data_IF_566776096517
#
_entry.id   IF_566776096517
#
_cell.length_a   1.000
_cell.length_b   1.000
_cell.length_c   1.000
_cell.angle_alpha   90.00
_cell.angle_beta   90.00
_cell.angle_gamma   90.00
#
_symmetry.space_group_name_H-M   'P 1'
#
loop_
_entity.id
_entity.type
_entity.pdbx_description
1 polymer ?
#
# COMPACT_ATOMS: atom_id res chain seq x y z
N UNK A 1 1.89 6.92 21.69
CA UNK A 1 2.29 6.69 20.60
C UNK A 1 3.28 7.15 19.69
N UNK A 2 3.97 6.80 19.50
CA UNK A 2 5.01 7.53 18.46
C UNK A 2 3.78 7.87 17.21
N UNK A 3 3.54 8.95 17.05
CA UNK A 3 2.45 9.59 15.84
C UNK A 3 3.14 9.15 14.53
N UNK A 4 4.64 9.36 14.65
CA UNK A 4 5.21 9.29 12.93
C UNK A 4 6.26 8.33 12.88
N UNK A 5 6.00 7.30 13.27
CA UNK A 5 6.95 5.56 12.95
C UNK A 5 6.09 4.82 11.48
N UNK A 6 6.79 4.89 10.81
CA UNK A 6 5.93 4.56 9.68
C UNK A 6 6.64 2.56 9.73
N UNK A 7 5.55 1.79 10.37
CA UNK A 7 5.68 0.49 10.49
C UNK A 7 5.89 -0.15 9.36
N UNK A 8 5.52 -0.26 8.22
CA UNK A 8 6.00 -0.78 6.72
C UNK A 8 6.90 0.23 5.99
N UNK A 9 8.26 0.32 5.81
CA UNK A 9 8.63 1.63 5.54
C UNK A 9 9.48 1.20 4.27
N UNK A 10 9.33 -0.06 3.27
CA UNK A 10 9.32 -0.94 2.47
C UNK A 10 8.15 -0.71 1.73
N UNK A 11 6.90 -0.80 1.98
CA UNK A 11 5.82 -0.21 1.05
C UNK A 11 5.19 0.91 1.39
N UNK A 12 5.42 2.16 2.33
CA UNK A 12 5.04 3.45 2.03
C UNK A 12 6.27 3.98 2.43
N UNK A 13 6.41 5.72 2.58
CA UNK A 13 6.72 6.94 2.55
C UNK A 13 6.04 7.61 3.23
N UNK A 14 6.49 8.74 3.90
CA UNK A 14 6.12 9.87 3.99
C UNK A 14 5.91 10.87 3.20
N UNK A 15 4.45 11.26 2.87
CA UNK A 15 4.24 12.23 1.95
C UNK A 15 4.21 13.90 2.53
N UNK A 16 3.96 14.26 2.01
CA UNK A 16 3.37 16.63 1.90
C UNK A 16 2.45 16.31 2.63
N UNK A 17 2.86 16.99 3.63
CA UNK A 17 0.97 17.48 4.62
C UNK A 17 0.05 17.76 3.74
N UNK A 18 -1.25 17.02 3.52
CA UNK A 18 -2.36 17.66 3.12
C UNK A 18 -2.70 18.63 4.15
N UNK A 19 -4.57 18.81 4.00
CA UNK A 19 -5.41 19.43 4.81
C UNK A 19 -5.62 18.35 6.44
N UNK A 20 -5.56 17.17 5.72
CA UNK A 20 -5.95 16.31 6.88
C UNK A 20 -4.63 15.78 7.11
N UNK A 21 -3.40 15.79 6.99
CA UNK A 21 -2.39 15.31 8.49
C UNK A 21 -1.86 14.57 8.01
N UNK A 22 -0.81 14.37 7.08
CA UNK A 22 0.31 13.18 6.42
C UNK A 22 -0.36 12.74 5.64
N UNK A 23 0.02 13.15 4.38
CA UNK A 23 -0.51 12.15 3.12
C UNK A 23 0.34 11.36 3.37
N UNK A 24 0.47 10.05 3.17
CA UNK A 24 1.51 8.51 2.65
C UNK A 24 1.37 8.63 1.24
N UNK A 25 3.27 8.17 0.86
CA UNK A 25 2.80 7.85 -0.67
C UNK A 25 3.83 6.02 -0.37
N UNK A 26 2.16 5.42 -1.50
CA UNK A 26 2.80 4.10 -1.80
C UNK A 26 3.71 4.13 -2.66
N UNK A 27 4.74 3.04 -2.39
CA UNK A 27 6.32 2.75 -2.96
C UNK A 27 5.43 1.02 -4.14
N UNK A 28 5.09 1.75 -5.30
CA UNK A 28 4.29 0.78 -6.36
C UNK A 28 5.68 0.38 -7.46
N UNK A 29 5.12 -0.31 -8.87
CA UNK A 29 5.42 -0.23 -9.78
C UNK A 29 4.63 -0.06 -11.00
N UNK A 30 4.90 0.27 -12.13
CA UNK A 30 4.51 0.69 -13.33
C UNK A 30 5.35 -0.56 -14.18
N UNK A 31 4.19 -1.00 -15.00
CA UNK A 31 4.57 -1.93 -16.37
C UNK A 31 4.96 -0.76 -17.95
N UNK A 32 5.43 -0.83 -18.34
CA UNK A 32 5.70 0.11 -19.78
C UNK A 32 4.21 -0.32 -20.69
N UNK A 33 3.43 -1.62 -20.30
CA UNK A 33 1.92 -1.87 -20.71
C UNK A 33 1.29 -0.76 -20.01
N UNK A 34 1.62 0.20 -19.33
CA UNK A 34 0.66 0.70 -18.28
C UNK A 34 -0.09 0.17 -16.96
N UNK A 35 0.35 -1.04 -16.69
CA UNK A 35 0.11 -2.04 -15.81
C UNK A 35 0.68 -1.19 -14.42
N UNK A 36 -0.17 -1.26 -13.19
CA UNK A 36 0.43 -1.12 -11.96
C UNK A 36 0.26 -1.80 -10.74
N UNK A 37 1.50 -2.06 -10.25
CA UNK A 37 1.77 -2.70 -9.04
C UNK A 37 1.90 -1.96 -7.65
N UNK A 38 1.32 -2.82 -6.70
CA UNK A 38 0.79 -2.83 -4.97
C UNK A 38 1.42 -3.63 -4.50
N UNK A 39 2.14 -3.89 -3.78
CA UNK A 39 3.67 -3.73 -3.76
C UNK A 39 4.39 -4.00 -5.18
N UNK A 40 5.63 -3.40 -5.26
CA UNK A 40 6.82 -3.17 -6.29
C UNK A 40 7.07 -4.42 -6.71
N UNK A 41 6.89 -5.46 -7.38
CA UNK A 41 7.55 -6.90 -7.48
C UNK A 41 8.36 -6.87 -8.82
N UNK A 42 8.92 -7.46 -9.03
CA UNK A 42 10.39 -7.56 -10.19
C UNK A 42 10.22 -9.23 -11.31
N UNK A 43 8.89 -10.48 -10.50
CA UNK A 43 8.58 -11.40 -11.20
C UNK A 43 7.89 -11.48 -12.71
N UNK A 44 7.70 -10.02 -13.40
CA UNK A 44 6.98 -10.25 -14.57
C UNK A 44 5.55 -9.66 -14.26
N UNK A 45 5.50 -8.92 -15.18
CA UNK A 45 4.13 -8.27 -15.42
C UNK A 45 3.09 -9.41 -15.35
N UNK A 46 1.87 -9.40 -14.40
CA UNK A 46 0.90 -10.13 -14.53
C UNK A 46 -0.38 -9.94 -15.73
N UNK A 47 -0.32 -8.92 -16.47
CA UNK A 47 -1.02 -9.00 -17.34
C UNK A 47 -0.46 -9.05 -19.19
N UNK A 48 0.73 -8.69 -19.11
CA UNK A 48 1.34 -9.03 -20.46
C UNK A 48 2.71 -9.62 -20.69
N UNK A 49 3.47 -10.29 -19.04
CA UNK A 49 4.64 -11.07 -18.78
C UNK A 49 6.01 -10.30 -19.30
N UNK A 50 5.91 -8.82 -19.41
CA UNK A 50 7.40 -8.20 -19.64
C UNK A 50 7.91 -8.47 -18.11
N UNK A 51 9.27 -8.41 -17.77
CA UNK A 51 10.12 -8.47 -17.29
C UNK A 51 11.13 -7.49 -17.01
N UNK A 52 11.86 -7.57 -16.30
CA UNK A 52 12.91 -6.79 -16.14
C UNK A 52 13.34 -5.05 -16.01
N UNK A 53 13.93 -4.54 -16.76
CA UNK A 53 13.48 -3.14 -17.43
C UNK A 53 12.08 -2.96 -17.38
N UNK A 54 11.32 -3.65 -18.09
CA UNK A 54 9.59 -2.81 -18.44
C UNK A 54 8.97 -2.73 -17.09
N UNK A 55 10.04 -3.38 -15.78
CA UNK A 55 8.73 -3.04 -14.77
C UNK A 55 9.82 -2.05 -13.97
N UNK A 56 9.15 -0.82 -13.94
CA UNK A 56 9.98 0.52 -13.28
C UNK A 56 9.21 0.84 -11.66
N UNK A 57 10.34 0.93 -10.50
CA UNK A 57 9.13 1.67 -9.36
C UNK A 57 8.39 2.97 -9.39
N UNK A 58 7.81 3.13 -8.99
CA UNK A 58 6.68 4.27 -8.87
C UNK A 58 5.90 4.72 -7.65
N UNK A 59 5.53 6.12 -7.75
CA UNK A 59 4.59 6.23 -6.32
C UNK A 59 3.33 6.49 -6.73
N UNK A 60 2.82 6.00 -5.77
CA UNK A 60 1.31 6.26 -6.00
C UNK A 60 0.78 6.44 -4.91
N UNK A 61 -0.46 7.68 -5.12
CA UNK A 61 -1.39 7.89 -4.29
C UNK A 61 -2.01 7.04 -2.99
N UNK A 62 -1.92 7.47 -1.97
CA UNK A 62 -2.31 6.99 -1.20
C UNK A 62 -4.11 7.08 -0.88
N UNK A 63 -4.48 7.85 -2.33
CA UNK A 63 -6.40 7.81 -1.52
C UNK A 63 -6.46 6.99 -3.08
N UNK A 64 -7.89 6.13 -2.25
CA UNK A 64 -8.57 4.88 -2.94
C UNK A 64 -10.12 4.66 -2.71
N UNK A 65 -10.51 4.08 -3.05
CA UNK A 65 -12.22 3.56 -3.03
C UNK A 65 -12.36 2.87 -1.58
N UNK A 66 -13.39 3.05 -0.81
CA UNK A 66 -13.39 1.57 -0.06
C UNK A 66 -14.55 0.55 -0.43
N UNK A 67 -13.64 -0.61 -1.12
CA UNK A 67 -14.64 -1.56 -1.98
C UNK A 67 -15.22 -2.43 -0.93
N UNK A 68 -14.80 -2.97 0.34
CA UNK A 68 -15.09 -3.74 1.41
C UNK A 68 -14.28 -3.82 2.49
N UNK A 69 -15.20 -4.01 3.95
CA UNK A 69 -14.77 -3.72 4.87
C UNK A 69 -15.41 -5.12 6.08
N UNK A 70 -14.22 -4.98 6.66
CA UNK A 70 -14.94 -6.43 8.07
C UNK A 70 -14.47 -6.03 9.34
N UNK A 71 -14.83 -6.19 10.15
CA UNK A 71 -14.40 -6.01 12.22
C UNK A 71 -13.72 -7.28 12.77
N UNK A 72 -12.51 -7.00 13.12
CA UNK A 72 -11.98 -8.86 13.43
C UNK A 72 -12.04 -7.98 15.25
N UNK A 73 -13.22 -8.88 15.54
CA UNK A 73 -13.49 -8.75 16.97
C UNK A 73 -12.51 -10.01 17.52
N UNK A 74 -12.02 -11.02 17.29
CA UNK A 74 -10.81 -12.07 17.23
C UNK A 74 -9.60 -12.06 16.86
N UNK A 75 -8.71 -11.96 17.08
CA UNK A 75 -7.40 -11.54 16.63
C UNK A 75 -6.21 -12.51 17.24
N UNK A 76 -5.16 -13.32 16.71
CA UNK A 76 -4.23 -14.27 17.10
C UNK A 76 -3.00 -13.52 17.91
N UNK A 77 -2.52 -12.47 17.47
CA UNK A 77 -1.46 -11.71 18.10
C UNK A 77 -2.44 -11.01 19.64
N UNK A 78 -2.23 -11.26 20.63
CA UNK A 78 -2.51 -10.88 21.94
C UNK A 78 -2.40 -9.20 22.39
N UNK A 79 -1.15 -8.68 21.69
CA UNK A 79 -0.80 -7.46 21.93
C UNK A 79 -1.48 -6.08 20.94
N UNK A 80 -2.17 -7.11 19.77
CA UNK A 80 -3.15 -6.14 19.16
C UNK A 80 -4.92 -6.23 19.62
N UNK A 81 -5.11 -4.93 19.97
CA UNK A 81 -6.60 -4.73 20.75
C UNK A 81 -7.30 -4.93 19.77
N UNK A 82 -8.63 -5.57 19.86
CA UNK A 82 -9.90 -5.96 19.24
C UNK A 82 -10.63 -5.47 20.22
N UNK A 83 -12.29 -4.58 19.25
CA UNK A 83 -12.43 -4.82 18.12
C UNK A 83 -11.45 -3.60 17.27
N UNK A 84 -10.97 -4.00 15.43
CA UNK A 84 -10.71 -3.67 14.71
C UNK A 84 -10.83 -3.60 13.30
N UNK A 85 -10.90 -2.56 12.66
CA UNK A 85 -11.49 -2.52 11.16
C UNK A 85 -10.59 -2.70 10.04
N UNK A 86 -10.88 -3.71 9.07
CA UNK A 86 -9.71 -4.28 8.22
C UNK A 86 -10.79 -3.43 6.81
N UNK A 87 -10.05 -3.49 5.94
CA UNK A 87 -10.84 -1.98 4.30
C UNK A 87 -9.75 -2.99 3.13
N UNK A 88 -10.44 -3.29 2.31
CA UNK A 88 -10.00 -3.34 0.94
C UNK A 88 -10.55 -1.89 0.12
N UNK A 89 -9.27 -1.53 -0.05
CA UNK A 89 -9.35 0.13 -0.70
C UNK A 89 -9.25 -0.07 -2.25
#
# INVERSE_FOLDING_TARGET
>A
MPRDKLLKPGLYSAGSTDLAGTSARLKGGRCRCGYVFFPMQTYGCERCGSYGDALTPCELSAEGTLLAEATVHLHADKNRPAPFTIVKV
#
